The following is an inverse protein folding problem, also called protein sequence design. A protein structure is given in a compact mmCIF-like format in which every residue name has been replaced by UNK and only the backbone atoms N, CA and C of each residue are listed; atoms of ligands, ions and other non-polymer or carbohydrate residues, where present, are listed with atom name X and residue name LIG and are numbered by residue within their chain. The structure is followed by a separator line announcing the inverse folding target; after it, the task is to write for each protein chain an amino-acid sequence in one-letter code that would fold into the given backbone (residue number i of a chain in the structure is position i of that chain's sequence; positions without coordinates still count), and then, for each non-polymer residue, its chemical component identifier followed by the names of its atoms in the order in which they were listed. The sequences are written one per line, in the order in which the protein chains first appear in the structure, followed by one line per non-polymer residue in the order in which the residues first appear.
data_IF_879577491857
#
_entry.id   IF_879577491857
#
_cell.length_a   1.000
_cell.length_b   1.000
_cell.length_c   1.000
_cell.angle_alpha   90.00
_cell.angle_beta   90.00
_cell.angle_gamma   90.00
#
_symmetry.space_group_name_H-M   'P 1'
#
loop_
_entity.id
_entity.type
_entity.pdbx_description
1 polymer ?
#
# COMPACT_ATOMS: atom_id res chain seq x y z
N UNK A 1 -15.41 20.25 -20.16
CA UNK A 1 -14.46 18.63 -19.70
C UNK A 1 -14.38 18.59 -17.83
N UNK A 2 -14.99 17.83 -17.17
CA UNK A 2 -14.69 18.01 -15.67
C UNK A 2 -13.39 16.76 -15.71
N UNK A 3 -12.59 17.28 -15.96
CA UNK A 3 -11.11 16.52 -15.42
C UNK A 3 -11.17 16.49 -13.55
N UNK A 4 -11.70 14.98 -13.53
CA UNK A 4 -11.83 14.39 -12.23
C UNK A 4 -10.29 13.68 -12.16
N UNK A 5 -9.86 15.32 -11.14
CA UNK A 5 -8.39 14.64 -10.38
C UNK A 5 -8.20 13.28 -9.63
N UNK A 6 -8.27 12.05 -10.10
CA UNK A 6 -8.20 11.08 -9.56
C UNK A 6 -6.81 10.69 -8.53
N UNK A 7 -7.11 11.46 -7.53
CA UNK A 7 -6.56 11.65 -6.22
C UNK A 7 -6.89 10.56 -5.93
N UNK A 8 -5.96 9.71 -4.64
CA UNK A 8 -6.12 8.51 -4.21
C UNK A 8 -7.13 9.22 -3.07
N UNK A 9 -8.01 8.07 -3.24
CA UNK A 9 -9.57 8.26 -2.12
C UNK A 9 -8.93 7.49 -0.84
N UNK A 10 -8.71 8.84 0.27
CA UNK A 10 -7.90 8.98 1.50
C UNK A 10 -8.59 8.36 2.25
N UNK A 11 -9.83 8.06 2.22
CA UNK A 11 -11.26 7.61 3.33
C UNK A 11 -10.90 6.47 3.92
N UNK A 12 -10.62 5.35 3.17
CA UNK A 12 -10.49 4.13 3.46
C UNK A 12 -8.86 3.59 4.45
N UNK A 13 -7.52 4.35 4.20
CA UNK A 13 -6.85 4.92 4.58
C UNK A 13 -6.94 5.33 6.00
N UNK A 14 -7.88 6.52 6.22
CA UNK A 14 -8.32 7.40 7.59
C UNK A 14 -9.13 6.00 8.50
N UNK A 15 -9.76 5.48 7.98
CA UNK A 15 -10.93 4.85 8.62
C UNK A 15 -10.43 3.43 9.48
N UNK A 16 -9.21 3.09 8.47
CA UNK A 16 -7.89 1.79 8.55
C UNK A 16 -7.31 2.26 10.02
N UNK A 17 -6.82 3.97 10.33
CA UNK A 17 -6.34 4.66 10.89
C UNK A 17 -4.72 4.50 10.67
N UNK A 18 -4.61 4.32 9.07
CA UNK A 18 -3.14 4.01 8.21
C UNK A 18 -2.67 5.47 8.13
N UNK A 19 -1.59 6.17 8.53
CA UNK A 19 -0.67 7.28 8.20
C UNK A 19 -0.71 7.18 6.74
N UNK A 20 -0.70 8.22 6.56
CA UNK A 20 -0.75 8.86 4.63
C UNK A 20 0.12 9.69 4.45
N UNK A 21 1.22 9.36 3.56
CA UNK A 21 2.46 10.22 3.27
C UNK A 21 1.80 11.93 2.76
N UNK A 22 2.52 13.04 3.40
CA UNK A 22 2.04 14.16 2.34
C UNK A 22 2.32 14.76 0.92
N UNK A 23 3.57 13.71 0.82
CA UNK A 23 4.43 14.17 -0.33
C UNK A 23 3.70 13.17 -1.31
N UNK A 24 3.03 11.86 -1.25
CA UNK A 24 2.60 10.85 -2.26
C UNK A 24 1.11 10.84 -2.20
N UNK A 25 0.14 11.53 -1.00
CA UNK A 25 -0.72 11.52 -0.87
C UNK A 25 -1.03 9.88 -0.69
N UNK A 26 -0.79 9.29 -0.61
CA UNK A 26 -0.80 7.67 -0.10
C UNK A 26 -0.56 7.11 1.42
N UNK A 27 -0.55 5.84 1.50
CA UNK A 27 -0.48 5.22 2.50
C UNK A 27 0.71 5.22 3.17
N UNK A 28 1.62 5.33 4.28
CA UNK A 28 2.89 5.70 4.43
C UNK A 28 3.48 4.11 4.33
N UNK A 29 4.58 3.41 4.36
CA UNK A 29 4.32 1.71 3.77
C UNK A 29 6.47 1.75 4.65
N UNK A 30 6.50 0.85 4.89
CA UNK A 30 8.53 0.54 4.70
C UNK A 30 8.61 0.13 3.72
N UNK A 31 9.94 -0.95 3.81
CA UNK A 31 10.56 -1.70 2.63
C UNK A 31 10.38 -3.26 1.93
N UNK A 32 8.69 -3.58 2.97
CA UNK A 32 8.29 -5.08 2.80
C UNK A 32 6.72 -4.26 2.43
N UNK A 33 6.22 -2.81 1.97
CA UNK A 33 4.81 -3.03 1.58
C UNK A 33 3.98 -2.41 2.62
N UNK A 34 4.36 -2.76 3.54
CA UNK A 34 3.35 -2.99 4.88
C UNK A 34 3.29 -1.50 5.49
N UNK A 35 2.28 -1.48 6.40
CA UNK A 35 2.26 0.37 6.61
C UNK A 35 2.37 0.25 8.20
N UNK A 36 2.10 1.07 9.21
CA UNK A 36 2.01 1.02 10.29
C UNK A 36 1.16 0.54 11.20
N UNK A 37 0.11 -0.03 10.70
CA UNK A 37 -0.75 -0.96 10.82
C UNK A 37 0.00 -2.48 10.77
N UNK A 38 -0.01 -3.11 11.40
CA UNK A 38 0.37 -4.51 11.31
C UNK A 38 -0.39 -5.40 10.72
N UNK A 39 0.11 -6.04 9.61
CA UNK A 39 -0.64 -6.90 8.96
C UNK A 39 -1.00 -6.33 7.35
N UNK A 40 -1.11 -5.18 7.57
CA UNK A 40 -1.52 -3.94 6.68
C UNK A 40 -0.55 -3.67 5.47
N UNK A 41 -0.68 -4.45 4.50
CA UNK A 41 0.19 -4.00 3.00
C UNK A 41 -0.46 -2.99 1.85
N UNK A 42 -0.27 -2.36 1.22
CA UNK A 42 -0.13 -1.33 0.46
C UNK A 42 0.34 -1.61 -1.08
N UNK A 43 0.10 -1.63 -2.01
CA UNK A 43 0.70 -1.69 -3.16
C UNK A 43 0.13 -0.92 -4.39
N UNK A 44 0.78 -0.32 -5.43
CA UNK A 44 0.47 0.41 -6.92
C UNK A 44 -0.40 1.92 -6.35
N UNK A 45 -0.84 2.09 -7.23
CA UNK A 45 -1.57 3.56 -7.59
C UNK A 45 -1.95 4.85 -6.29
N UNK A 46 -2.07 3.72 -5.41
CA UNK A 46 -2.71 4.29 -4.03
C UNK A 46 -1.68 4.93 -3.38
N UNK A 47 -0.13 4.15 -3.47
CA UNK A 47 1.03 4.46 -2.82
C UNK A 47 1.82 5.32 -3.63
N UNK A 48 1.96 5.31 -4.77
CA UNK A 48 3.02 6.41 -5.79
C UNK A 48 1.60 6.90 -6.74
N UNK A 49 1.60 8.01 -7.68
CA UNK A 49 1.15 8.23 -8.68
C UNK A 49 2.78 7.46 -9.75
N UNK A 50 1.91 6.28 -10.08
CA UNK A 50 3.01 5.90 -11.17
C UNK A 50 2.47 6.26 -12.64
N UNK A 51 3.80 6.85 -13.31
CA UNK A 51 3.59 7.10 -14.67
C UNK A 51 3.86 6.16 -15.80
N UNK A 52 3.94 4.69 -15.19
CA UNK A 52 4.77 3.59 -15.95
C UNK A 52 4.14 2.47 -15.34
N UNK A 53 3.46 1.28 -16.03
CA UNK A 53 2.29 0.07 -15.31
C UNK A 53 3.35 -0.93 -14.82
N UNK A 54 4.70 -0.74 -15.25
CA UNK A 54 5.07 -2.26 -14.99
C UNK A 54 6.09 -2.02 -13.56
N UNK A 55 6.04 -0.85 -12.28
CA UNK A 55 6.27 -0.54 -11.60
C UNK A 55 4.91 -1.25 -10.57
N UNK A 56 3.81 -0.74 -11.26
CA UNK A 56 2.56 -1.49 -10.35
C UNK A 56 2.50 -2.79 -10.27
N UNK A 57 3.08 -3.21 -11.26
CA UNK A 57 3.20 -4.99 -11.18
C UNK A 57 4.05 -5.42 -10.42
N UNK A 58 5.48 -4.90 -10.66
CA UNK A 58 6.22 -5.36 -9.23
C UNK A 58 6.53 -5.25 -7.60
N UNK A 59 5.54 -3.90 -7.48
CA UNK A 59 5.07 -3.92 -5.96
C UNK A 59 3.91 -4.57 -5.43
N UNK A 60 2.66 -5.16 -6.81
CA UNK A 60 1.83 -6.25 -6.70
C UNK A 60 2.52 -7.73 -6.21
N UNK A 61 3.41 -7.74 -6.76
CA UNK A 61 3.77 -9.03 -6.24
C UNK A 61 4.89 -8.66 -5.09
N UNK A 62 5.69 -7.73 -4.70
CA UNK A 62 6.32 -8.23 -3.33
C UNK A 62 5.46 -7.66 -2.28
N UNK A 63 4.74 -6.69 -2.45
CA UNK A 63 3.23 -6.67 -1.54
C UNK A 63 2.84 -8.17 -1.13
N UNK A 64 2.24 -8.96 -1.87
CA UNK A 64 2.17 -10.18 -1.74
C UNK A 64 2.70 -11.02 -1.23
N UNK A 65 3.90 -11.10 -1.58
CA UNK A 65 5.34 -12.29 -1.49
C UNK A 65 5.14 -11.70 0.23
N UNK A 66 5.08 -10.40 0.66
CA UNK A 66 5.52 -9.98 1.62
C UNK A 66 4.25 -10.37 3.45
N UNK A 67 3.22 -10.07 2.09
CA UNK A 67 1.90 -10.47 2.96
C UNK A 67 2.19 -12.13 3.28
N UNK A 68 1.99 -12.92 2.46
CA UNK A 68 2.54 -14.18 2.46
C UNK A 68 3.12 -14.90 3.73
N UNK A 69 4.45 -14.00 3.64
CA UNK A 69 5.58 -14.68 4.20
C UNK A 69 5.02 -13.86 5.93
N UNK A 70 4.15 -13.21 6.52
CA UNK A 70 3.77 -12.36 7.43
C UNK A 70 2.66 -13.51 7.97
N UNK A 71 1.95 -13.96 7.01
CA UNK A 71 1.11 -14.65 7.76
C UNK A 71 1.90 -16.33 7.62
N UNK A 72 2.54 -17.23 7.20
CA UNK A 72 3.35 -18.22 7.45
C UNK A 72 4.24 -18.18 8.72
N UNK A 73 4.61 -16.74 9.04
CA UNK A 73 6.11 -16.87 10.13
C UNK A 73 4.86 -16.48 11.28
N UNK A 74 3.40 -15.75 11.32
CA UNK A 74 2.78 -15.89 12.35
C UNK A 74 2.17 -17.17 12.65
N UNK A 75 1.74 -17.91 11.66
CA UNK A 75 1.40 -19.45 12.38
C UNK A 75 2.67 -19.97 12.72
N UNK A 76 3.61 -19.97 12.32
CA UNK A 76 4.79 -21.05 12.78
C UNK A 76 4.86 -20.53 14.36
N UNK A 77 4.43 -19.49 14.70
CA UNK A 77 4.53 -19.12 16.13
C UNK A 77 3.13 -19.21 17.17
N UNK A 78 2.79 -20.40 16.59
CA UNK A 78 1.75 -21.02 17.17
C UNK A 78 2.29 -22.75 18.24
#
# INVERSE_FOLDING_TARGET
MLSVELGPDNELLKRANIKICRDTRGPEVNQNMETESEGIFACGDILYVHNMVDKITEEGYSAGENAAEYVKSNIDKQ
#
